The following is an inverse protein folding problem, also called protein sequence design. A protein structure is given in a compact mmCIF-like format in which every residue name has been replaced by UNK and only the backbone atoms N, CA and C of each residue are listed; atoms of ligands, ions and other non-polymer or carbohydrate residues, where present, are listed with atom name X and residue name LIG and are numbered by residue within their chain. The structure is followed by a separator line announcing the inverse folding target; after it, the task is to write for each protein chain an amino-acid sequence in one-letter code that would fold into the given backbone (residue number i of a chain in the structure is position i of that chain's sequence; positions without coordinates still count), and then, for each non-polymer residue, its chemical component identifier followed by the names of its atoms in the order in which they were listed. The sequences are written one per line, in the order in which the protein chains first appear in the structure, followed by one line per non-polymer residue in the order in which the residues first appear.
data_IF_379145019124
#
_entry.id   IF_379145019124
#
_cell.length_a   1.000
_cell.length_b   1.000
_cell.length_c   1.000
_cell.angle_alpha   90.00
_cell.angle_beta   90.00
_cell.angle_gamma   90.00
#
_symmetry.space_group_name_H-M   'P 1'
#
loop_
_entity.id
_entity.type
_entity.pdbx_description
1 polymer ?
#
# COMPACT_ATOMS: atom_id res chain seq x y z
N UNK A 1 -3.48 -3.86 -4.77
CA UNK A 1 -4.00 -2.89 -4.03
C UNK A 1 -2.79 -1.90 -4.79
N UNK A 2 -3.30 -1.00 -5.37
CA UNK A 2 -2.87 0.43 -6.28
C UNK A 2 -3.44 2.05 -5.75
N UNK A 3 -2.60 2.65 -5.44
CA UNK A 3 -2.70 3.83 -4.83
C UNK A 3 -1.84 5.39 -5.43
N UNK A 4 -2.43 5.88 -5.73
CA UNK A 4 -2.17 7.18 -6.83
C UNK A 4 -2.84 8.46 -6.58
N UNK A 5 -2.07 9.79 -7.07
CA UNK A 5 -3.05 10.60 -6.59
C UNK A 5 -4.31 11.02 -7.19
N UNK A 6 -4.87 11.05 -6.63
CA UNK A 6 -6.39 10.61 -6.71
C UNK A 6 -6.90 9.75 -7.14
N UNK A 7 -6.32 8.48 -7.09
CA UNK A 7 -6.59 7.01 -7.55
C UNK A 7 -6.22 6.29 -6.32
N UNK A 8 -7.53 5.18 -6.49
CA UNK A 8 -7.31 4.29 -4.99
C UNK A 8 -7.97 2.75 -6.05
N UNK A 9 -7.27 1.61 -5.98
CA UNK A 9 -8.04 0.54 -6.61
C UNK A 9 -7.41 -0.59 -5.69
N UNK A 10 -8.25 -1.56 -5.31
CA UNK A 10 -8.77 -2.79 -4.11
C UNK A 10 -9.44 -3.73 -5.55
N UNK A 11 -8.91 -4.90 -4.79
CA UNK A 11 -9.67 -6.06 -5.69
C UNK A 11 -8.69 -7.11 -6.22
N UNK A 12 -8.91 -7.92 -6.68
CA UNK A 12 -8.80 -9.31 -6.92
C UNK A 12 -7.53 -8.96 -8.16
N UNK A 13 -6.13 -9.17 -8.79
CA UNK A 13 -5.16 -9.06 -9.56
C UNK A 13 -5.90 -10.51 -10.51
N UNK A 14 -6.46 -10.31 -12.07
CA UNK A 14 -6.71 -11.61 -12.45
C UNK A 14 -5.95 -11.21 -14.08
N UNK A 15 -5.46 -10.32 -13.84
CA UNK A 15 -4.33 -9.87 -14.89
C UNK A 15 -2.45 -9.12 -14.39
N UNK A 16 -1.58 -9.88 -14.68
CA UNK A 16 -0.67 -8.86 -14.62
C UNK A 16 0.54 -9.42 -14.91
N UNK A 17 1.76 -8.18 -15.08
CA UNK A 17 3.07 -8.71 -16.00
C UNK A 17 4.11 -7.91 -15.24
N UNK A 18 5.08 -8.71 -14.32
CA UNK A 18 5.99 -8.49 -14.04
C UNK A 18 7.36 -8.05 -15.18
N UNK A 19 8.13 -6.71 -14.76
CA UNK A 19 9.17 -6.83 -15.89
C UNK A 19 10.37 -7.31 -15.11
N UNK A 20 11.84 -7.79 -15.66
CA UNK A 20 12.97 -8.69 -15.23
C UNK A 20 13.23 -8.03 -14.02
N UNK A 21 13.08 -6.70 -13.54
CA UNK A 21 13.23 -6.27 -11.84
C UNK A 21 12.40 -6.45 -10.74
N UNK A 22 11.65 -7.57 -11.32
CA UNK A 22 10.89 -7.80 -10.66
C UNK A 22 9.47 -6.28 -10.24
N UNK A 23 9.25 -5.25 -11.01
CA UNK A 23 9.01 -4.59 -10.86
C UNK A 23 7.45 -4.64 -11.32
N UNK A 24 5.99 -5.16 -11.04
CA UNK A 24 4.60 -4.88 -11.62
C UNK A 24 4.82 -3.81 -12.80
N UNK A 25 4.51 -4.05 -14.11
CA UNK A 25 3.65 -3.16 -15.09
C UNK A 25 2.92 -3.18 -15.36
N UNK A 26 1.97 -4.33 -15.64
CA UNK A 26 0.70 -4.24 -15.26
C UNK A 26 -0.07 -5.05 -14.08
N UNK A 27 -1.45 -4.13 -13.85
CA UNK A 27 -2.38 -4.45 -12.67
C UNK A 27 -3.30 -3.85 -12.92
N UNK A 28 -4.24 -5.48 -13.54
CA UNK A 28 -5.44 -5.52 -14.44
C UNK A 28 -5.42 -4.53 -15.68
N UNK A 29 -6.73 -3.90 -15.73
CA UNK A 29 -6.56 -2.80 -17.02
C UNK A 29 -5.18 -1.55 -16.72
N UNK A 30 -4.73 -1.46 -15.23
CA UNK A 30 -3.97 -0.41 -15.46
C UNK A 30 -2.33 -0.68 -15.38
N UNK A 31 -1.58 0.02 -16.87
CA UNK A 31 -0.49 -0.52 -17.18
C UNK A 31 0.41 0.97 -17.58
N UNK A 32 1.95 0.20 -16.92
CA UNK A 32 2.56 1.21 -16.73
C UNK A 32 3.54 0.51 -18.16
N UNK A 33 3.84 1.98 -19.21
CA UNK A 33 4.44 1.73 -20.68
C UNK A 33 5.50 2.72 -20.92
N UNK A 34 6.54 2.95 -21.85
CA UNK A 34 7.71 3.96 -21.68
C UNK A 34 8.55 3.92 -21.34
N UNK A 35 9.50 5.32 -21.41
CA UNK A 35 10.28 5.04 -20.43
C UNK A 35 10.12 5.33 -19.14
N UNK A 36 10.34 3.96 -18.38
CA UNK A 36 9.76 3.48 -17.05
C UNK A 36 10.73 3.94 -16.08
N UNK A 37 10.41 4.33 -15.07
CA UNK A 37 11.46 4.40 -13.63
C UNK A 37 10.41 4.13 -12.71
N UNK A 38 10.95 2.59 -11.71
CA UNK A 38 9.99 1.71 -10.61
C UNK A 38 11.62 2.19 -9.96
N UNK A 39 10.57 2.61 -8.39
CA UNK A 39 11.51 2.12 -7.06
C UNK A 39 10.72 1.34 -5.71
N UNK A 40 11.81 1.54 -5.14
CA UNK A 40 11.28 0.21 -3.85
C UNK A 40 10.77 -1.17 -4.44
N UNK A 41 11.10 -1.37 -5.12
CA UNK A 41 10.61 -2.65 -5.54
C UNK A 41 11.26 -3.89 -4.73
N UNK A 42 10.11 -4.67 -4.04
CA UNK A 42 10.75 -5.52 -3.15
C UNK A 42 9.35 -6.79 -3.93
N UNK A 43 9.85 -8.17 -3.31
CA UNK A 43 8.79 -9.40 -3.73
C UNK A 43 9.00 -10.41 -3.78
N UNK A 44 8.56 -11.34 -3.64
CA UNK A 44 9.03 -12.78 -3.93
C UNK A 44 7.58 -13.53 -4.23
N UNK A 45 7.87 -15.27 -4.50
CA UNK A 45 6.44 -16.08 -5.22
C UNK A 45 5.35 -15.52 -4.10
N UNK A 46 5.30 -14.64 -3.35
CA UNK A 46 3.96 -14.55 -2.72
C UNK A 46 3.66 -12.73 -2.34
N UNK A 47 4.91 -12.09 -3.01
CA UNK A 47 3.84 -11.08 -3.07
C UNK A 47 4.86 -10.21 -3.94
N UNK A 48 3.80 -8.61 -4.50
CA UNK A 48 5.11 -7.59 -4.97
C UNK A 48 4.83 -6.61 -4.75
N UNK A 49 5.84 -5.33 -4.27
CA UNK A 49 5.43 -4.17 -3.66
C UNK A 49 6.23 -3.42 -4.76
N UNK A 50 6.00 -2.03 -4.94
CA UNK A 50 6.77 -1.24 -5.54
C UNK A 50 6.03 0.07 -5.97
N UNK A 51 7.03 1.11 -6.53
CA UNK A 51 6.75 2.13 -6.91
C UNK A 51 6.42 2.64 -8.27
N UNK A 52 5.61 2.98 -9.05
CA UNK A 52 5.92 3.68 -10.21
C UNK A 52 6.48 5.00 -10.10
N UNK A 53 7.15 5.43 -10.76
CA UNK A 53 7.87 7.53 -10.75
C UNK A 53 8.07 7.92 -11.70
N UNK A 54 8.51 7.12 -13.05
CA UNK A 54 8.42 7.79 -14.41
C UNK A 54 7.92 6.66 -15.42
N UNK A 55 7.06 7.37 -16.84
CA UNK A 55 6.80 6.51 -17.27
C UNK A 55 5.21 6.96 -17.74
N UNK A 56 4.25 5.69 -18.22
CA UNK A 56 2.88 6.18 -19.19
C UNK A 56 2.03 5.40 -17.95
N UNK A 57 0.95 6.05 -17.32
CA UNK A 57 0.28 5.18 -17.12
C UNK A 57 -1.20 5.19 -17.60
N UNK A 58 -1.47 3.72 -18.39
CA UNK A 58 -3.05 3.96 -18.86
C UNK A 58 -4.02 3.09 -18.18
N UNK A 59 -5.17 3.12 -17.70
CA UNK A 59 -5.67 2.94 -16.99
C UNK A 59 -7.46 3.32 -17.66
N UNK A 60 -8.42 1.96 -17.55
CA UNK A 60 -9.72 2.83 -18.29
C UNK A 60 -10.42 4.30 -17.95
N UNK A 61 -9.95 5.03 -17.29
CA UNK A 61 -10.63 6.37 -16.92
C UNK A 61 -9.37 7.65 -18.37
N UNK A 62 -8.45 7.08 -18.63
CA UNK A 62 -7.40 7.55 -19.49
C UNK A 62 -5.93 7.72 -19.23
N UNK A 63 -5.11 7.76 -20.05
CA UNK A 63 -3.82 8.28 -19.94
C UNK A 63 -3.01 9.19 -18.51
N UNK A 64 -2.02 8.85 -17.99
CA UNK A 64 -1.10 9.99 -17.15
C UNK A 64 0.16 9.62 -17.50
N UNK A 65 0.60 10.53 -17.53
CA UNK A 65 2.30 10.42 -17.14
C UNK A 65 3.46 11.27 -16.23
N UNK A 66 4.01 10.21 -15.67
CA UNK A 66 4.64 9.78 -14.52
C UNK A 66 6.30 10.92 -15.00
N UNK A 67 6.71 11.93 -14.29
CA UNK A 67 7.46 12.82 -14.98
C UNK A 67 9.25 12.53 -14.35
N UNK A 68 8.63 11.21 -12.95
CA UNK A 68 10.24 11.13 -11.99
C UNK A 68 10.53 12.40 -11.38
N UNK A 69 10.07 13.49 -11.41
CA UNK A 69 10.27 15.04 -10.84
C UNK A 69 9.28 15.30 -10.23
N UNK A 70 8.36 15.20 -10.21
CA UNK A 70 6.71 15.33 -9.75
C UNK A 70 6.34 14.44 -8.54
N UNK A 71 5.46 14.74 -7.95
CA UNK A 71 4.37 14.00 -6.94
C UNK A 71 3.41 13.34 -7.77
N UNK A 72 3.71 12.80 -8.67
CA UNK A 72 2.78 11.61 -9.60
C UNK A 72 3.58 10.64 -9.52
N UNK A 73 3.11 9.80 -8.45
CA UNK A 73 3.32 8.19 -8.58
C UNK A 73 2.42 7.20 -8.19
N UNK A 74 2.44 5.82 -8.71
CA UNK A 74 1.65 4.97 -7.88
C UNK A 74 2.72 3.77 -7.13
N UNK A 75 1.75 3.74 -6.16
CA UNK A 75 2.15 2.75 -5.06
C UNK A 75 1.71 1.24 -5.30
N UNK A 76 1.93 0.13 -5.48
CA UNK A 76 1.27 -1.06 -5.60
C UNK A 76 1.61 -1.85 -4.31
N UNK A 77 0.84 -3.14 -3.97
CA UNK A 77 1.13 -3.67 -3.12
C UNK A 77 0.13 -5.17 -3.72
N UNK A 78 0.91 -6.34 -4.24
CA UNK A 78 -0.26 -7.57 -5.22
C UNK A 78 0.62 -8.74 -3.91
N UNK A 79 -0.37 -9.71 -3.53
CA UNK A 79 0.15 -10.66 -2.90
C UNK A 79 -0.90 -11.96 -3.06
N UNK A 80 -0.56 -13.09 -2.64
CA UNK A 80 -1.04 -14.04 -2.80
C UNK A 80 -2.71 -13.89 -1.86
N UNK A 81 -4.15 -14.32 -2.34
CA UNK A 81 -5.38 -14.44 -1.82
C UNK A 81 -5.25 -15.51 -0.69
N UNK A 82 -5.73 -15.40 0.54
CA UNK A 82 -5.80 -15.83 1.72
C UNK A 82 -7.05 -16.90 1.30
N UNK A 83 -6.85 -18.31 1.20
CA UNK A 83 -8.08 -19.58 1.26
C UNK A 83 -9.40 -18.84 2.05
N UNK A 84 -9.16 -19.02 3.39
CA UNK A 84 -9.70 -18.49 4.50
C UNK A 84 -9.39 -18.10 5.76
N UNK A 85 -9.77 -16.83 6.45
CA UNK A 85 -9.49 -16.86 7.58
C UNK A 85 -9.46 -17.45 8.56
N UNK A 86 -8.79 -17.68 9.68
CA UNK A 86 -8.71 -18.31 10.72
C UNK A 86 -9.71 -18.27 11.69
N UNK A 87 -10.47 -19.19 12.39
CA UNK A 87 -11.21 -18.22 13.60
C UNK A 87 -11.04 -17.83 14.72
N UNK A 88 -9.50 -18.42 14.93
CA UNK A 88 -8.42 -18.31 16.41
C UNK A 88 -7.34 -17.93 16.23
N UNK A 89 -6.53 -17.58 16.92
CA UNK A 89 -5.46 -17.28 16.82
C UNK A 89 -4.42 -16.08 16.60
N UNK A 90 -3.25 -15.97 17.06
CA UNK A 90 -2.35 -14.50 16.97
C UNK A 90 -0.95 -14.79 16.19
N UNK A 91 -0.45 -14.13 15.58
CA UNK A 91 0.92 -13.80 14.76
C UNK A 91 1.31 -12.80 14.96
N UNK A 92 2.57 -12.70 15.27
CA UNK A 92 3.61 -11.21 15.67
C UNK A 92 4.12 -10.97 13.59
N UNK A 93 3.89 -9.75 13.74
CA UNK A 93 4.56 -9.18 12.42
C UNK A 93 5.79 -8.60 12.16
N UNK A 94 6.66 -8.81 11.27
CA UNK A 94 7.69 -8.12 11.05
C UNK A 94 7.58 -6.45 11.27
N UNK A 95 8.88 -5.98 10.84
CA UNK A 95 9.05 -4.74 10.94
C UNK A 95 8.52 -4.42 9.23
N UNK A 96 7.74 -4.97 8.72
CA UNK A 96 7.33 -4.48 7.38
C UNK A 96 8.08 -3.81 6.17
N UNK A 97 7.79 -3.44 5.11
CA UNK A 97 8.12 -3.56 3.92
C UNK A 97 7.44 -2.33 3.47
N UNK A 98 7.84 -1.08 2.94
CA UNK A 98 7.21 0.26 2.44
C UNK A 98 7.93 0.87 1.50
N UNK A 99 6.68 1.43 1.00
CA UNK A 99 7.02 2.66 -0.53
C UNK A 99 7.63 3.95 0.43
N UNK A 100 8.44 4.39 0.00
CA UNK A 100 8.85 5.87 0.09
C UNK A 100 7.33 6.51 -0.28
N UNK A 101 6.73 7.09 0.85
CA UNK A 101 5.52 7.73 0.93
C UNK A 101 5.40 8.84 -0.24
N UNK A 102 4.40 9.31 -1.18
CA UNK A 102 4.17 10.20 -2.16
C UNK A 102 3.64 11.93 -1.70
N UNK A 103 3.79 12.96 -1.94
CA UNK A 103 2.69 13.80 -1.52
C UNK A 103 1.33 13.43 -2.13
N UNK A 104 0.41 14.46 -1.96
CA UNK A 104 -1.03 14.38 -2.74
C UNK A 104 -1.98 15.60 -2.30
N UNK A 105 -1.11 16.60 -1.79
CA UNK A 105 -2.32 17.75 -1.22
C UNK A 105 -1.57 18.35 0.13
N UNK A 106 -2.39 19.20 0.05
CA UNK A 106 -2.37 19.82 1.79
C UNK A 106 -1.59 21.32 1.62
N UNK A 107 -0.29 21.13 1.99
CA UNK A 107 0.62 22.02 2.43
C UNK A 107 1.25 22.59 0.87
N UNK A 108 2.00 23.68 0.82
CA UNK A 108 2.49 23.81 -0.29
C UNK A 108 4.58 23.69 -0.07
N UNK A 109 4.90 23.94 -1.58
CA UNK A 109 6.14 23.42 -1.30
C UNK A 109 6.70 22.40 -0.77
N UNK A 110 6.37 21.35 -0.65
CA UNK A 110 6.39 20.09 0.05
C UNK A 110 7.31 19.01 -0.61
N UNK A 111 8.27 18.33 -0.20
CA UNK A 111 8.88 17.57 -0.83
C UNK A 111 8.07 16.41 -1.53
N UNK A 112 8.25 16.04 -2.73
CA UNK A 112 7.45 14.88 -3.52
C UNK A 112 7.69 13.62 -2.96
N UNK A 113 8.78 13.11 -1.84
CA UNK A 113 8.79 11.75 -1.28
C UNK A 113 9.05 11.69 0.13
N UNK A 114 8.79 10.95 1.26
CA UNK A 114 9.01 11.18 2.45
C UNK A 114 9.86 9.51 2.59
N UNK A 115 9.78 9.35 4.01
CA UNK A 115 10.26 8.10 4.56
C UNK A 115 8.60 7.65 5.21
N UNK A 116 8.76 5.88 5.17
CA UNK A 116 8.03 5.39 6.19
C UNK A 116 8.21 4.15 7.35
N UNK A 117 7.92 3.83 8.25
CA UNK A 117 8.26 2.85 9.34
C UNK A 117 6.56 2.60 9.72
N UNK A 118 6.55 1.24 10.44
CA UNK A 118 5.33 0.67 11.18
C UNK A 118 5.86 -0.20 12.10
N UNK A 119 4.53 -0.92 12.54
CA UNK A 119 4.40 -2.06 12.99
C UNK A 119 3.10 -2.51 12.94
N UNK A 120 2.65 -3.99 12.90
CA UNK A 120 1.75 -4.53 12.65
C UNK A 120 1.76 -5.19 13.71
N UNK A 121 0.55 -5.99 14.34
CA UNK A 121 -0.12 -7.56 14.59
C UNK A 121 -1.44 -7.53 13.91
N UNK A 122 -1.18 -9.57 13.90
CA UNK A 122 -2.35 -9.98 13.67
C UNK A 122 -3.23 -10.76 14.38
N UNK A 123 -4.57 -10.85 14.99
CA UNK A 123 -4.87 -12.01 15.88
C UNK A 123 -6.42 -11.97 14.76
N UNK A 124 -6.55 -13.61 14.86
CA UNK A 124 -8.29 -14.25 14.72
C UNK A 124 -8.89 -14.02 15.67
N UNK A 125 -10.01 -13.94 15.26
CA UNK A 125 -11.41 -14.21 16.03
C UNK A 125 -12.53 -14.63 15.52
N UNK A 126 -14.05 -14.67 15.75
CA UNK A 126 -14.84 -15.32 15.24
C UNK A 126 -15.64 -14.07 14.43
N UNK A 127 -14.76 -12.92 14.75
CA UNK A 127 -15.09 -11.64 13.61
C UNK A 127 -14.53 -11.96 12.39
N UNK A 128 -13.03 -12.28 12.21
CA UNK A 128 -12.50 -12.30 11.53
C UNK A 128 -10.67 -12.02 11.69
N UNK A 129 -10.04 -11.20 11.01
CA UNK A 129 -9.01 -10.82 11.19
C UNK A 129 -8.49 -9.65 11.77
N UNK A 130 -8.33 -9.69 12.91
CA UNK A 130 -8.13 -7.92 13.65
C UNK A 130 -6.60 -7.68 13.65
N UNK A 131 -6.43 -6.68 12.81
CA UNK A 131 -4.89 -5.98 12.60
C UNK A 131 -4.35 -4.82 13.57
N UNK A 132 -3.88 -4.39 14.36
CA UNK A 132 -3.39 -3.66 15.27
C UNK A 132 -2.40 -3.11 14.98
N UNK A 133 -1.65 -1.52 14.97
CA UNK A 133 -0.80 -1.31 14.25
C UNK A 133 -0.51 0.02 14.09
N UNK A 134 0.52 0.73 13.56
CA UNK A 134 0.80 2.42 13.53
C UNK A 134 1.68 2.15 12.48
N UNK A 135 1.88 3.38 11.43
CA UNK A 135 2.82 3.87 10.58
C UNK A 135 3.14 4.80 10.78
N UNK A 136 4.07 5.05 10.72
CA UNK A 136 4.68 6.86 10.97
C UNK A 136 5.41 7.27 9.51
N UNK A 137 5.18 8.25 9.23
CA UNK A 137 5.68 8.54 8.01
C UNK A 137 6.84 10.26 8.48
N UNK A 138 7.73 10.12 7.89
CA UNK A 138 8.50 11.83 8.13
C UNK A 138 8.64 12.15 6.75
N UNK A 139 8.91 13.82 6.43
CA UNK A 139 8.79 14.52 5.06
C UNK A 139 9.95 15.51 6.07
N UNK A 140 10.63 15.93 5.67
CA UNK A 140 11.50 17.67 5.65
C UNK A 140 11.49 17.76 7.00
N UNK A 141 11.80 16.96 8.51
CA UNK A 141 11.51 16.92 9.48
C UNK A 141 10.23 17.62 10.04
N UNK A 142 9.19 16.97 9.31
CA UNK A 142 7.72 17.05 9.95
C UNK A 142 7.31 15.48 10.04
N UNK A 143 6.18 15.51 11.25
CA UNK A 143 5.89 13.86 11.47
C UNK A 143 4.58 13.81 10.79
N UNK A 144 3.78 12.36 10.81
CA UNK A 144 2.70 11.84 11.12
C UNK A 144 2.59 10.21 11.53
N UNK A 145 1.47 10.32 12.06
CA UNK A 145 0.94 8.69 12.32
C UNK A 145 -0.66 8.18 11.23
N UNK A 146 -0.51 7.22 11.44
CA UNK A 146 -1.52 6.43 11.15
C UNK A 146 -2.14 4.96 11.62
N UNK A 147 -2.86 5.25 12.17
CA UNK A 147 -3.50 3.94 12.91
C UNK A 147 -3.97 2.79 11.99
N UNK A 148 -3.49 1.31 12.27
CA UNK A 148 -3.60 0.64 11.01
C UNK A 148 -4.92 -0.59 11.75
N UNK A 149 -5.37 -0.23 12.67
CA UNK A 149 -6.67 -0.43 13.31
C UNK A 149 -7.74 -1.04 12.74
N UNK A 150 -8.43 -2.05 12.42
CA UNK A 150 -9.07 -2.54 11.46
C UNK A 150 -9.23 -4.15 11.50
N UNK A 151 -10.39 -4.58 11.51
CA UNK A 151 -11.42 -6.12 11.04
C UNK A 151 -11.58 -6.24 9.82
N UNK A 152 -10.59 -7.23 9.27
CA UNK A 152 -10.90 -7.75 8.09
C UNK A 152 -11.68 -9.19 8.40
N UNK A 153 -12.83 -8.90 7.61
CA UNK A 153 -14.22 -9.50 8.17
C UNK A 153 -14.38 -11.21 6.89
N UNK A 154 -13.47 -11.19 6.02
CA UNK A 154 -13.33 -12.15 4.84
C UNK A 154 -11.93 -11.76 4.10
N UNK A 155 -11.51 -13.10 3.44
CA UNK A 155 -10.31 -12.83 2.58
C UNK A 155 -10.16 -11.92 1.47
N UNK A 156 -11.24 -11.76 0.56
CA UNK A 156 -11.93 -11.00 -0.15
C UNK A 156 -12.74 -8.99 0.03
N UNK A 157 -12.03 -9.19 1.67
CA UNK A 157 -12.86 -7.85 2.17
C UNK A 157 -11.16 -7.18 2.46
N UNK A 158 -12.09 -5.52 2.56
CA UNK A 158 -11.23 -4.28 2.75
C UNK A 158 -11.12 -3.97 3.74
N UNK A 159 -10.53 -3.32 5.10
CA UNK A 159 -11.11 -2.85 6.21
C UNK A 159 -10.52 -1.36 6.01
N UNK A 160 -11.44 -0.63 6.18
CA UNK A 160 -10.94 1.30 6.42
C UNK A 160 -11.02 1.66 7.45
N UNK A 161 -9.70 2.44 7.74
CA UNK A 161 -9.67 2.97 8.91
C UNK A 161 -9.62 4.44 8.27
N UNK A 162 -9.86 5.44 9.80
CA UNK A 162 -9.58 7.07 9.48
C UNK A 162 -10.25 7.23 8.83
N UNK A 163 -10.35 8.22 8.07
CA UNK A 163 -10.62 9.25 6.46
C UNK A 163 -10.75 9.05 5.69
N UNK A 164 -9.95 7.56 5.11
CA UNK A 164 -8.80 7.12 4.10
C UNK A 164 -9.43 7.78 2.71
N UNK A 165 -10.75 7.60 2.48
CA UNK A 165 -11.77 7.53 1.35
C UNK A 165 -12.12 9.04 1.42
N UNK A 166 -12.19 9.45 1.69
CA UNK A 166 -12.51 10.98 2.46
C UNK A 166 -11.21 12.03 2.10
N UNK A 167 -10.32 11.43 2.09
CA UNK A 167 -9.07 12.36 2.31
C UNK A 167 -8.72 13.05 3.08
N UNK A 168 -8.36 12.40 4.10
CA UNK A 168 -7.96 12.56 5.82
C UNK A 168 -6.88 11.22 6.06
N UNK A 169 -6.18 11.19 7.29
CA UNK A 169 -5.40 10.47 7.55
C UNK A 169 -6.13 9.08 7.96
N UNK A 170 -5.68 7.85 7.60
CA UNK A 170 -6.49 6.76 7.57
C UNK A 170 -5.53 5.78 6.06
N UNK A 171 -5.77 4.28 6.34
CA UNK A 171 -5.59 3.34 5.67
C UNK A 171 -6.85 2.32 4.97
N UNK A 172 -6.20 1.33 4.51
CA UNK A 172 -7.23 0.27 3.68
C UNK A 172 -5.76 -1.19 3.68
N UNK A 173 -6.56 -2.08 4.67
CA UNK A 173 -6.27 -3.09 5.13
C UNK A 173 -6.26 -4.42 4.68
N UNK A 174 -5.72 -5.17 4.19
CA UNK A 174 -6.18 -6.50 3.32
C UNK A 174 -5.49 -7.46 3.93
N UNK A 175 -5.93 -8.53 4.43
CA UNK A 175 -5.10 -10.21 4.50
C UNK A 175 -4.82 -10.91 3.07
N UNK A 176 -3.41 -11.33 3.57
CA UNK A 176 -3.00 -12.34 2.08
C UNK A 176 -2.63 -13.71 2.91
N UNK A 177 -1.71 -14.50 1.76
CA UNK A 177 -1.38 -15.30 2.29
C UNK A 177 0.16 -15.28 1.61
N UNK A 178 1.34 -15.53 3.09
CA UNK A 178 2.26 -15.51 2.77
C UNK A 178 3.31 -16.64 2.13
N UNK A 179 2.68 -17.84 2.67
CA UNK A 179 3.11 -19.14 2.62
C UNK A 179 3.62 -19.59 3.64
N UNK A 180 4.00 -21.03 4.25
CA UNK A 180 4.54 -21.52 4.93
C UNK A 180 4.26 -21.25 6.17
N UNK A 181 2.01 -21.05 6.31
CA UNK A 181 1.84 -20.52 7.67
C UNK A 181 1.75 -19.62 7.89
N UNK A 182 3.05 -18.47 6.98
CA UNK A 182 2.77 -16.93 7.41
C UNK A 182 1.52 -16.03 6.61
N UNK A 183 1.27 -15.01 7.44
CA UNK A 183 -0.07 -14.12 6.77
C UNK A 183 1.05 -12.78 6.15
N UNK A 184 0.29 -12.02 5.05
CA UNK A 184 0.73 -10.95 4.83
C UNK A 184 -0.35 -9.78 5.49
N UNK A 185 0.04 -9.05 5.96
CA UNK A 185 -1.03 -8.05 6.29
C UNK A 185 -0.29 -6.76 5.38
N UNK A 186 -0.95 -6.37 4.45
CA UNK A 186 -0.96 -5.39 3.81
C UNK A 186 -1.92 -3.86 4.05
N UNK A 187 -1.59 -2.54 3.79
CA UNK A 187 -1.99 -1.84 3.84
C UNK A 187 -1.29 -0.34 3.15
N UNK A 188 -2.75 0.17 2.45
CA UNK A 188 -2.47 1.33 1.71
C UNK A 188 -2.72 2.34 2.84
N UNK A 189 -1.97 3.90 2.40
CA UNK A 189 -2.36 4.58 3.75
C UNK A 189 -2.29 5.95 3.07
N UNK A 190 -2.86 7.07 3.44
CA UNK A 190 -3.17 8.72 3.21
C UNK A 190 -2.73 9.19 5.26
N UNK A 191 -1.31 9.70 5.14
CA UNK A 191 -1.11 10.57 6.44
C UNK A 191 -1.38 11.91 6.04
N UNK A 192 -1.68 12.66 7.21
CA UNK A 192 -2.02 14.02 7.28
C UNK A 192 -0.79 14.46 8.43
N UNK A 193 0.11 15.36 7.71
CA UNK A 193 1.27 15.59 8.68
C UNK A 193 1.51 16.56 9.81
N UNK A 194 1.74 17.29 11.01
CA UNK A 194 1.56 18.43 11.56
C UNK A 194 1.62 19.73 10.91
N UNK A 195 2.51 19.40 9.37
CA UNK A 195 2.16 21.07 9.03
C UNK A 195 0.70 20.85 7.94
N UNK A 196 -0.20 20.01 7.78
CA UNK A 196 -1.11 19.92 7.42
C UNK A 196 -0.51 19.13 5.66
N UNK A 197 0.53 18.75 5.46
CA UNK A 197 0.97 18.18 4.23
C UNK A 197 0.43 16.65 4.17
N UNK A 198 -0.31 15.81 2.90
CA UNK A 198 -0.50 14.64 3.00
C UNK A 198 -0.24 14.04 2.12
N UNK A 199 0.56 13.02 2.11
CA UNK A 199 1.44 11.97 1.70
C UNK A 199 0.64 10.37 1.69
N UNK A 200 0.71 9.39 0.69
CA UNK A 200 0.44 8.34 0.30
C UNK A 200 1.02 7.36 0.09
N UNK A 201 1.30 6.25 0.55
CA UNK A 201 2.02 4.98 0.48
C UNK A 201 1.58 3.63 0.40
N UNK A 202 1.64 2.54 0.31
CA UNK A 202 2.12 1.26 0.68
C UNK A 202 2.62 0.45 1.54
N UNK A 203 2.41 -0.66 2.64
CA UNK A 203 3.23 -1.32 3.44
C UNK A 203 2.65 -2.55 3.51
N UNK A 204 3.52 -3.40 3.50
CA UNK A 204 3.29 -5.05 3.83
C UNK A 204 3.91 -5.44 4.98
N UNK A 205 3.44 -6.20 5.64
CA UNK A 205 3.83 -7.09 6.91
C UNK A 205 3.93 -8.50 6.48
N UNK A 206 4.91 -9.21 7.28
CA UNK A 206 4.76 -10.63 6.82
C UNK A 206 4.51 -10.81 8.83
N UNK A 207 3.72 -11.81 8.91
CA UNK A 207 3.00 -12.23 10.25
C UNK A 207 3.06 -13.37 10.20
N UNK A 208 3.86 -14.27 11.36
CA UNK A 208 3.97 -15.94 11.65
C UNK A 208 3.84 -16.05 13.20
#
# INVERSE_FOLDING_TARGET
MLLGVNSQSFGTLTQSTQAASGAMTKLNDTTLTGATTTKEISGDANFALGRWVAGTVTRSSGAETLTGTDNRAYHYVAFNALPALPTTGSASCDAGVFTAPTYVGGATGEANAGTATGSASLAFDGTGGVVSGTLSIAVGGTTGTVAINGTVTSPSSTSITGAFLSGGSGAAIQLGDHGGGAYVVAAGYAATLSNGARYTGVAKFRCV
#
